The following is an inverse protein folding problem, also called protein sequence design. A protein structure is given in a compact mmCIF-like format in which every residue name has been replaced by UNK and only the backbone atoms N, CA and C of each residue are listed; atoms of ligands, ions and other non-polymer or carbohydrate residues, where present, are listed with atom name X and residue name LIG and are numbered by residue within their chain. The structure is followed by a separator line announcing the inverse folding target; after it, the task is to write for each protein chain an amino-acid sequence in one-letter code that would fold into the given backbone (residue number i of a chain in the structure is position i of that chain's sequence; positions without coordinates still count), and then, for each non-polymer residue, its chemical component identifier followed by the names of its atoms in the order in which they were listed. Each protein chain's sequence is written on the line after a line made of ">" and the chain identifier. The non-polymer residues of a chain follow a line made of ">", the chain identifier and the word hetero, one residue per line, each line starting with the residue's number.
data_IF_412845765179
#
_entry.id   IF_412845765179
#
_cell.length_a   1.000
_cell.length_b   1.000
_cell.length_c   1.000
_cell.angle_alpha   90.00
_cell.angle_beta   90.00
_cell.angle_gamma   90.00
#
_symmetry.space_group_name_H-M   'P 1'
#
loop_
_entity.id
_entity.type
_entity.pdbx_description
1 polymer ?
#
# COMPACT_ATOMS: atom_id res chain seq x y z
N UNK A 1 2.78 1.82 -47.82
CA UNK A 1 4.04 0.75 -47.72
C UNK A 1 4.96 1.39 -47.16
N UNK A 2 5.55 2.64 -48.14
CA UNK A 2 6.28 3.59 -48.38
C UNK A 2 5.70 4.57 -46.79
N UNK A 3 4.64 5.03 -46.57
CA UNK A 3 4.46 5.76 -45.20
C UNK A 3 4.56 5.07 -43.90
N UNK A 4 4.62 3.60 -44.27
CA UNK A 4 4.99 2.86 -42.89
C UNK A 4 6.70 2.94 -42.58
N UNK A 5 7.40 2.66 -43.58
CA UNK A 5 8.73 2.78 -43.83
C UNK A 5 9.01 4.05 -43.78
N UNK A 6 8.96 5.46 -44.16
CA UNK A 6 9.27 6.51 -43.60
C UNK A 6 8.72 6.78 -42.25
N UNK A 7 7.91 6.65 -41.52
CA UNK A 7 7.68 6.53 -40.45
C UNK A 7 8.21 5.64 -39.19
N UNK A 8 8.51 4.61 -39.90
CA UNK A 8 8.94 3.41 -38.62
C UNK A 8 9.42 3.37 -37.17
N UNK A 9 10.43 5.20 -36.98
CA UNK A 9 10.61 5.34 -36.09
C UNK A 9 9.51 5.83 -34.88
N UNK A 10 8.50 6.54 -35.41
CA UNK A 10 7.29 7.00 -35.23
C UNK A 10 6.50 5.63 -34.09
N UNK A 11 6.64 4.95 -35.21
CA UNK A 11 5.61 3.93 -34.78
C UNK A 11 6.26 3.29 -33.54
N UNK A 12 7.71 3.24 -33.42
CA UNK A 12 8.54 2.35 -32.57
C UNK A 12 8.51 3.06 -31.39
N UNK A 13 8.30 4.84 -31.33
CA UNK A 13 8.07 5.60 -30.21
C UNK A 13 6.94 5.26 -29.67
N UNK A 14 5.61 5.30 -30.29
CA UNK A 14 4.46 4.89 -29.80
C UNK A 14 4.29 3.41 -29.47
N UNK A 15 4.48 2.48 -29.90
CA UNK A 15 4.36 1.20 -29.61
C UNK A 15 5.48 0.89 -28.08
N UNK A 16 6.20 1.78 -28.04
CA UNK A 16 7.45 1.71 -27.15
C UNK A 16 6.78 2.44 -25.66
N UNK A 17 5.92 3.60 -25.92
CA UNK A 17 5.15 4.42 -24.64
C UNK A 17 4.26 3.86 -24.38
N UNK A 18 3.25 2.68 -25.25
CA UNK A 18 1.82 2.10 -24.89
C UNK A 18 2.60 0.61 -24.40
N UNK A 19 3.73 0.16 -24.25
CA UNK A 19 4.21 -0.98 -23.70
C UNK A 19 4.64 -0.82 -22.36
N UNK A 20 4.95 0.71 -22.04
CA UNK A 20 5.45 1.39 -21.04
C UNK A 20 4.55 1.30 -19.94
N UNK A 21 3.51 1.85 -20.87
CA UNK A 21 1.83 2.32 -19.79
C UNK A 21 1.72 1.11 -19.67
N UNK A 22 1.65 -0.09 -20.80
CA UNK A 22 0.77 -0.73 -19.71
C UNK A 22 1.60 -2.16 -19.16
N UNK A 23 3.05 -1.74 -19.01
CA UNK A 23 3.82 -2.16 -17.94
C UNK A 23 3.40 -2.26 -16.85
N UNK A 24 3.53 -0.79 -17.02
CA UNK A 24 3.43 -0.05 -15.20
C UNK A 24 1.54 -0.35 -14.69
N UNK A 25 1.02 -0.64 -15.61
CA UNK A 25 0.05 -1.06 -15.50
C UNK A 25 -0.71 -2.12 -14.58
N UNK A 26 -0.35 -3.04 -15.51
CA UNK A 26 0.50 -4.74 -15.14
C UNK A 26 1.00 -5.13 -13.42
N UNK A 27 2.39 -3.91 -13.49
CA UNK A 27 3.41 -4.21 -12.73
C UNK A 27 2.54 -4.02 -11.00
N UNK A 28 1.59 -3.00 -11.00
CA UNK A 28 0.50 -3.10 -10.05
C UNK A 28 -0.35 -4.00 -9.67
N UNK A 29 -0.58 -4.34 -10.60
CA UNK A 29 -1.33 -5.45 -10.32
C UNK A 29 -0.72 -7.22 -10.18
N UNK A 30 0.62 -6.72 -10.50
CA UNK A 30 0.97 -8.39 -10.20
C UNK A 30 1.54 -8.39 -8.83
N UNK A 31 2.03 -7.44 -8.66
CA UNK A 31 2.10 -7.43 -6.95
C UNK A 31 1.41 -7.59 -5.77
N UNK A 32 0.30 -7.71 -6.40
CA UNK A 32 -1.16 -7.91 -5.62
C UNK A 32 -1.31 -6.72 -4.26
N UNK A 33 -1.09 -6.08 -4.25
CA UNK A 33 -0.81 -4.86 -3.59
C UNK A 33 -3.07 -4.43 -3.35
N UNK A 34 -3.22 -4.77 -2.42
CA UNK A 34 -4.87 -4.27 -2.59
C UNK A 34 -4.42 -2.73 -2.19
N UNK A 35 -5.55 -1.95 -2.24
CA UNK A 35 -5.54 -0.62 -1.39
C UNK A 35 -6.88 -0.02 -1.33
N UNK A 36 -7.27 0.52 -0.21
CA UNK A 36 -8.38 0.66 0.48
C UNK A 36 -8.21 2.40 0.23
N UNK A 37 -9.47 3.07 0.13
CA UNK A 37 -9.50 4.50 0.47
C UNK A 37 -9.92 4.51 2.60
N UNK A 38 -9.55 5.59 2.55
CA UNK A 38 -9.70 6.24 4.38
C UNK A 38 -11.29 5.52 4.81
N UNK A 39 -12.50 5.48 3.30
CA UNK A 39 -13.29 5.29 4.16
C UNK A 39 -13.89 3.67 4.01
N UNK A 40 -13.40 3.29 2.66
CA UNK A 40 -12.93 1.80 3.09
C UNK A 40 -12.26 1.02 4.36
N UNK A 41 -11.11 1.92 4.46
CA UNK A 41 -10.22 1.97 5.73
C UNK A 41 -11.11 1.49 6.77
N UNK A 42 -11.51 2.42 7.12
CA UNK A 42 -12.37 3.03 8.18
C UNK A 42 -13.83 1.68 8.39
N UNK A 43 -14.60 1.20 7.14
CA UNK A 43 -15.30 0.17 7.67
C UNK A 43 -14.60 -1.19 7.39
N UNK A 44 -13.48 -1.61 7.49
CA UNK A 44 -12.59 -2.83 7.82
C UNK A 44 -12.21 -2.95 8.99
N UNK A 45 -11.87 -1.16 9.78
CA UNK A 45 -11.64 -1.43 11.14
C UNK A 45 -12.79 -1.56 11.76
N UNK A 46 -13.90 -1.12 11.93
CA UNK A 46 -15.52 -0.78 12.24
C UNK A 46 -16.29 -2.35 12.38
N UNK A 47 -15.85 -2.68 10.74
CA UNK A 47 -16.95 -4.01 11.06
C UNK A 47 -16.01 -5.44 10.59
N UNK A 48 -15.35 -5.22 10.71
CA UNK A 48 -14.03 -6.77 10.42
C UNK A 48 -12.62 -6.65 11.12
N UNK A 49 -12.86 -6.20 11.92
CA UNK A 49 -11.71 -6.28 13.34
C UNK A 49 -10.40 -5.89 12.71
N UNK A 50 -10.44 -5.05 11.22
CA UNK A 50 -9.17 -4.90 10.52
C UNK A 50 -8.09 -4.10 11.99
N UNK A 51 -6.46 -4.75 11.74
CA UNK A 51 -5.59 -4.33 12.55
C UNK A 51 -5.35 -3.37 11.50
N UNK A 52 -5.05 -2.06 12.22
CA UNK A 52 -4.11 -0.79 11.79
C UNK A 52 -2.68 -1.43 11.83
N UNK A 53 -2.15 -1.16 10.98
CA UNK A 53 -0.09 -1.70 11.24
C UNK A 53 0.46 -0.44 10.54
N UNK A 54 0.93 0.27 10.94
CA UNK A 54 1.85 1.48 10.78
C UNK A 54 3.78 1.58 11.25
N UNK A 55 3.67 1.29 9.85
CA UNK A 55 4.83 0.99 9.57
C UNK A 55 6.12 2.18 9.48
N UNK A 56 5.50 3.29 9.85
CA UNK A 56 6.31 4.65 10.22
C UNK A 56 7.46 4.37 11.23
N UNK A 57 8.05 5.11 11.17
CA UNK A 57 9.46 5.52 12.26
C UNK A 57 8.60 5.83 13.77
N UNK A 58 9.51 5.15 14.52
CA UNK A 58 8.73 5.46 16.21
C UNK A 58 8.54 6.87 16.13
N UNK A 59 9.45 8.49 15.86
CA UNK A 59 9.19 9.62 16.11
C UNK A 59 7.87 9.79 15.30
N UNK A 60 7.75 9.37 14.73
CA UNK A 60 6.77 9.78 13.43
C UNK A 60 5.00 9.40 14.11
N UNK A 61 5.31 7.69 14.58
CA UNK A 61 4.17 6.95 14.93
C UNK A 61 3.99 7.94 16.41
N UNK A 62 4.71 8.70 17.35
CA UNK A 62 4.65 9.46 18.37
C UNK A 62 4.04 10.73 18.31
N UNK A 63 4.24 10.83 16.95
CA UNK A 63 3.56 12.48 17.05
C UNK A 63 2.56 12.56 16.70
N UNK A 64 2.24 11.52 16.11
CA UNK A 64 0.38 11.30 15.53
C UNK A 64 -0.43 9.89 15.10
N UNK A 65 -0.51 9.14 15.48
CA UNK A 65 -0.96 7.55 15.20
C UNK A 65 -2.65 7.68 15.37
N UNK A 66 -2.94 6.38 14.44
CA UNK A 66 -4.72 6.13 14.20
C UNK A 66 -4.62 5.24 15.80
N UNK A 67 -5.56 5.04 16.44
CA UNK A 67 -6.47 4.77 17.46
C UNK A 67 -6.23 3.24 17.43
N UNK A 68 -4.89 2.86 18.71
CA UNK A 68 -5.20 0.98 18.82
C UNK A 68 -4.24 0.59 17.53
N UNK A 69 -3.67 1.49 16.61
CA UNK A 69 -2.52 1.11 15.32
C UNK A 69 -1.30 0.14 16.73
N UNK A 70 -0.73 -0.78 15.68
CA UNK A 70 0.37 -1.39 16.03
C UNK A 70 1.55 -0.68 15.33
N UNK A 71 2.71 -0.55 16.01
CA UNK A 71 3.66 0.01 15.45
C UNK A 71 4.81 -0.76 15.05
N UNK A 72 5.28 -1.45 14.05
CA UNK A 72 6.62 -1.77 13.42
C UNK A 72 7.20 -1.14 12.54
N UNK A 73 8.05 -0.66 12.31
CA UNK A 73 8.86 -0.04 11.11
C UNK A 73 9.17 -0.94 10.28
N UNK A 74 9.07 -0.34 9.24
CA UNK A 74 9.26 -0.80 7.46
C UNK A 74 10.46 -1.48 7.60
N UNK A 75 11.41 -0.87 8.20
CA UNK A 75 13.13 -2.01 8.36
C UNK A 75 12.94 -2.53 9.20
N UNK A 76 12.04 -3.49 10.32
CA UNK A 76 11.93 -4.33 11.36
C UNK A 76 10.69 -5.36 10.95
N UNK A 77 10.12 -5.34 9.60
CA UNK A 77 8.77 -5.86 9.80
C UNK A 77 9.01 -7.32 9.42
N UNK A 78 10.13 -7.12 8.38
CA UNK A 78 10.29 -8.90 8.07
C UNK A 78 10.77 -9.30 9.24
N UNK A 79 11.49 -9.32 10.55
CA UNK A 79 11.73 -9.53 11.48
C UNK A 79 10.79 -9.95 12.59
N UNK A 80 9.95 -8.95 12.43
CA UNK A 80 8.77 -8.97 13.03
C UNK A 80 7.20 -9.81 12.69
N UNK A 81 7.19 -10.39 11.51
CA UNK A 81 6.65 -11.38 11.02
C UNK A 81 5.79 -11.64 12.08
N UNK A 82 6.32 -12.83 12.85
CA UNK A 82 5.73 -13.39 13.95
C UNK A 82 4.91 -12.71 14.67
N UNK A 83 4.93 -11.79 15.19
CA UNK A 83 4.15 -10.88 16.13
C UNK A 83 3.29 -11.16 15.61
N UNK A 84 2.50 -10.92 14.57
CA UNK A 84 1.39 -10.54 13.32
C UNK A 84 0.69 -12.22 13.31
N UNK A 85 1.08 -13.14 13.53
CA UNK A 85 0.96 -14.21 12.92
C UNK A 85 -1.13 -14.56 13.78
N UNK A 86 -1.01 -13.85 14.73
CA UNK A 86 -2.68 -13.89 15.29
C UNK A 86 -3.64 -13.46 14.12
N UNK A 87 -2.77 -12.28 13.27
CA UNK A 87 -4.03 -11.67 12.69
C UNK A 87 -4.05 -12.06 10.90
N UNK A 88 -3.08 -13.33 10.65
CA UNK A 88 -2.82 -13.55 9.42
C UNK A 88 -4.60 -13.93 8.61
N UNK A 89 -5.62 -14.25 9.67
CA UNK A 89 -6.61 -14.88 9.10
C UNK A 89 -7.96 -13.00 9.34
N UNK A 90 -6.84 -12.04 9.70
CA UNK A 90 -7.60 -10.81 9.58
C UNK A 90 -7.40 -9.58 8.58
N UNK A 91 -8.41 -8.92 8.72
CA UNK A 91 -7.76 -7.70 7.40
C UNK A 91 -7.12 -6.78 8.14
N UNK A 92 -5.50 -6.60 7.87
CA UNK A 92 -4.32 -5.48 8.15
C UNK A 92 -4.95 -4.36 7.04
N UNK A 93 -4.82 -2.99 7.37
CA UNK A 93 -4.52 -1.90 6.91
C UNK A 93 -3.31 -1.36 7.14
N UNK A 94 -2.52 -1.54 6.65
CA UNK A 94 -1.13 -1.01 6.28
C UNK A 94 -0.89 0.21 5.96
N UNK A 95 -0.55 1.21 6.44
CA UNK A 95 -0.39 2.97 6.42
C UNK A 95 1.23 3.32 6.75
N UNK A 96 1.44 4.05 6.13
CA UNK A 96 2.51 5.56 6.90
C UNK A 96 2.17 6.64 6.39
N UNK A 97 3.35 7.59 5.62
CA UNK A 97 2.84 9.04 5.83
C UNK A 97 1.95 9.64 4.71
N UNK A 98 2.54 8.71 3.67
CA UNK A 98 2.21 9.14 2.13
C UNK A 98 1.94 7.50 1.23
N UNK A 99 2.10 6.49 1.48
CA UNK A 99 1.52 5.08 0.93
C UNK A 99 2.83 4.48 0.30
N UNK A 100 3.74 4.42 0.54
CA UNK A 100 4.93 4.34 -0.64
C UNK A 100 5.68 3.26 0.57
N UNK A 101 6.07 3.54 1.56
CA UNK A 101 6.10 2.54 2.59
C UNK A 101 5.33 1.23 3.20
N UNK A 102 4.08 1.50 3.07
CA UNK A 102 3.16 0.64 3.03
C UNK A 102 2.76 -0.20 1.72
N UNK A 103 3.04 -0.08 0.82
CA UNK A 103 2.91 -0.55 -0.26
C UNK A 103 3.77 -1.74 -0.73
N UNK A 104 5.14 -1.50 -0.42
CA UNK A 104 6.06 -2.53 -0.01
C UNK A 104 5.70 -2.96 1.14
N UNK A 105 5.09 -3.08 2.06
CA UNK A 105 5.00 -3.97 3.58
C UNK A 105 3.68 -4.59 3.20
N UNK A 106 2.67 -4.09 2.06
CA UNK A 106 1.83 -5.62 1.97
C UNK A 106 2.61 -6.61 0.83
N UNK A 107 3.65 -5.77 -0.17
CA UNK A 107 3.83 -6.97 -1.06
C UNK A 107 4.91 -7.79 -0.10
N UNK A 108 5.39 -7.45 1.34
CA UNK A 108 6.00 -8.55 2.16
C UNK A 108 5.08 -9.39 3.29
N UNK A 109 4.27 -8.59 3.23
CA UNK A 109 2.87 -9.63 4.18
C UNK A 109 2.16 -10.54 3.54
N UNK A 110 2.20 -9.86 2.14
CA UNK A 110 1.25 -11.21 1.26
C UNK A 110 2.25 -12.17 0.57
N UNK A 111 3.78 -11.74 0.76
CA UNK A 111 4.77 -12.80 1.01
C UNK A 111 4.92 -14.21 2.03
N UNK A 112 4.52 -13.90 2.80
CA UNK A 112 4.17 -14.28 4.24
C UNK A 112 3.13 -15.05 4.32
N UNK A 113 2.13 -15.09 3.37
CA UNK A 113 0.98 -15.51 3.91
C UNK A 113 0.11 -15.07 4.02
N UNK A 114 0.09 -13.20 4.62
CA UNK A 114 -1.34 -12.60 4.99
C UNK A 114 -1.76 -11.85 3.75
N UNK A 115 -3.01 -12.75 3.33
CA UNK A 115 -3.48 -12.29 2.00
C UNK A 115 -4.72 -11.03 2.26
N UNK A 116 -4.74 -10.77 3.35
CA UNK A 116 -5.73 -9.99 3.80
C UNK A 116 -4.88 -8.35 3.76
N UNK A 117 -3.98 -8.10 3.20
CA UNK A 117 -3.28 -6.92 3.87
C UNK A 117 -3.74 -5.59 2.82
N UNK A 118 -4.09 -4.75 3.38
CA UNK A 118 -4.69 -3.45 2.12
C UNK A 118 -3.68 -2.60 2.62
N UNK A 119 -3.06 -1.26 1.53
CA UNK A 119 -2.55 -0.25 1.87
C UNK A 119 -3.52 0.98 1.85
N UNK A 120 -3.12 1.76 2.58
CA UNK A 120 -4.22 2.96 2.77
C UNK A 120 -3.39 3.65 1.69
N UNK A 121 -4.31 4.38 0.90
CA UNK A 121 -4.27 5.52 -0.28
C UNK A 121 -4.41 6.49 0.45
N UNK A 122 -2.69 7.33 0.81
CA UNK A 122 -2.33 8.55 1.12
C UNK A 122 -1.89 8.44 2.66
N UNK A 123 -2.03 7.03 3.25
CA UNK A 123 -1.32 7.42 4.65
C UNK A 123 -2.33 7.99 5.71
N UNK A 124 -1.47 8.48 6.42
CA UNK A 124 -1.92 8.94 7.49
C UNK A 124 -2.08 10.68 6.99
N UNK A 125 -1.77 11.01 6.14
CA UNK A 125 -2.03 12.40 5.62
C UNK A 125 -3.29 12.29 5.20
N UNK A 126 -3.98 11.37 4.35
CA UNK A 126 -5.54 11.04 3.89
C UNK A 126 -6.22 11.11 5.07
N UNK A 127 -5.85 10.21 5.99
CA UNK A 127 -6.50 10.00 7.14
C UNK A 127 -6.84 11.15 8.13
N UNK A 128 -5.89 12.68 8.18
CA UNK A 128 -5.95 13.51 8.85
C UNK A 128 -7.03 13.98 7.88
N UNK A 129 -6.80 14.55 6.22
CA UNK A 129 -7.77 15.45 5.50
C UNK A 129 -9.16 14.76 5.66
N UNK A 130 -9.42 13.50 6.15
CA UNK A 130 -10.64 13.01 6.10
C UNK A 130 -11.75 13.27 7.35
N UNK A 131 -10.36 14.14 8.26
CA UNK A 131 -10.97 15.07 9.57
C UNK A 131 -10.93 14.08 10.71
N UNK A 132 -10.42 12.49 10.54
CA UNK A 132 -10.42 11.56 11.27
C UNK A 132 -9.04 11.65 12.30
N UNK A 133 -9.83 11.80 13.47
CA UNK A 133 -8.78 11.36 14.72
C UNK A 133 -7.39 10.79 14.87
N UNK A 134 -6.12 11.30 15.20
CA UNK A 134 -5.22 11.00 15.26
C UNK A 134 -4.49 11.00 17.44
N UNK A 135 -4.25 10.06 17.56
CA UNK A 135 -3.88 9.86 19.46
C UNK A 135 -2.47 10.38 19.51
N UNK A 136 -1.69 10.89 20.30
CA UNK A 136 -0.66 11.24 20.51
C UNK A 136 -0.23 10.25 21.54
#
# INVERSE_FOLDING_TARGET
>A
MQFMQDNIWMILVAVSSGLMLLWSFIGNNIRGVKEVSTAAALQLINYKNALVLDVREAAEFDAGHVLNAKQIPFGKLDESIGELERYRTQPIVVMDSSGLRSSAACVLLNKHGFELAYNLVGGVSAWQKAGLPLKK
#
